data_IF_237753776034
#
_entry.id   IF_237753776034
#
_cell.length_a   1.000
_cell.length_b   1.000
_cell.length_c   1.000
_cell.angle_alpha   90.00
_cell.angle_beta   90.00
_cell.angle_gamma   90.00
#
_symmetry.space_group_name_H-M   'P 1'
#
loop_
_entity.id
_entity.type
_entity.pdbx_description
1 polymer ?
#
# COMPACT_ATOMS: atom_id res chain seq x y z
N UNK A 1 -16.30 -7.84 -19.33
CA UNK A 1 -16.25 -6.95 -19.97
C UNK A 1 -16.26 -5.76 -19.56
N UNK A 2 -14.96 -5.13 -19.72
CA UNK A 2 -15.44 -3.09 -18.95
C UNK A 2 -15.14 -2.39 -20.46
N UNK A 3 -15.70 -1.19 -20.12
CA UNK A 3 -15.35 -0.16 -21.27
C UNK A 3 -14.64 1.10 -20.44
N UNK A 4 -13.59 1.51 -20.83
CA UNK A 4 -12.50 3.05 -20.39
C UNK A 4 -12.47 3.71 -21.27
N UNK A 5 -12.61 4.81 -20.65
CA UNK A 5 -12.01 6.18 -21.59
C UNK A 5 -10.66 6.44 -21.42
N UNK A 6 -10.06 6.29 -22.26
CA UNK A 6 -8.57 7.37 -21.99
C UNK A 6 -8.09 8.15 -22.21
N UNK A 7 -6.86 8.85 -21.84
CA UNK A 7 -6.74 10.38 -21.86
C UNK A 7 -6.78 10.72 -22.70
N UNK A 8 -6.70 10.31 -24.24
CA UNK A 8 -7.12 10.87 -25.33
C UNK A 8 -8.38 10.60 -26.09
N UNK A 9 -9.32 10.39 -24.86
CA UNK A 9 -10.51 10.85 -25.05
C UNK A 9 -11.22 9.60 -25.94
N UNK A 10 -10.39 8.16 -26.27
CA UNK A 10 -10.77 7.70 -26.74
C UNK A 10 -11.72 5.86 -25.71
N UNK A 11 -12.84 5.48 -26.36
CA UNK A 11 -13.51 4.37 -25.50
C UNK A 11 -12.71 3.41 -26.04
N UNK A 12 -12.01 2.15 -25.18
CA UNK A 12 -11.23 1.18 -25.18
C UNK A 12 -12.13 -0.15 -24.39
N UNK A 13 -12.06 -1.10 -24.83
CA UNK A 13 -12.86 -2.12 -24.20
C UNK A 13 -11.67 -3.34 -23.49
N UNK A 14 -11.58 -3.18 -21.47
CA UNK A 14 -10.66 -3.88 -21.30
C UNK A 14 -11.01 -5.34 -20.41
N UNK A 15 -10.60 -6.36 -20.73
CA UNK A 15 -10.72 -7.50 -19.56
C UNK A 15 -9.67 -8.17 -19.38
N UNK A 16 -10.21 -8.59 -18.04
CA UNK A 16 -8.90 -8.80 -16.85
C UNK A 16 -8.96 -10.34 -16.72
N UNK A 17 -8.13 -11.06 -17.04
CA UNK A 17 -7.83 -12.50 -16.89
C UNK A 17 -6.87 -12.83 -15.70
N UNK A 18 -7.32 -13.74 -14.95
CA UNK A 18 -6.53 -14.44 -13.50
C UNK A 18 -5.81 -15.31 -14.34
N UNK A 19 -5.11 -15.56 -14.54
CA UNK A 19 -3.89 -17.07 -14.77
C UNK A 19 -3.31 -17.78 -13.53
N UNK A 20 -2.93 -18.74 -13.42
CA UNK A 20 -2.67 -19.46 -12.44
C UNK A 20 -1.67 -20.37 -13.37
N UNK A 21 -0.88 -21.21 -12.74
CA UNK A 21 0.23 -22.15 -13.00
C UNK A 21 0.49 -23.15 -11.61
N UNK A 22 1.58 -24.37 -12.58
CA UNK A 22 1.70 -25.23 -11.49
C UNK A 22 2.06 -25.07 -9.55
N UNK A 23 2.49 -23.39 -9.54
CA UNK A 23 2.85 -23.04 -8.23
C UNK A 23 1.54 -22.67 -7.51
N UNK A 24 0.58 -22.68 -7.88
CA UNK A 24 -0.83 -22.19 -7.25
C UNK A 24 -0.80 -20.35 -7.06
N UNK A 25 0.17 -20.10 -8.09
CA UNK A 25 0.11 -18.50 -7.89
C UNK A 25 -0.79 -17.92 -8.52
N UNK A 26 -1.03 -16.83 -8.45
CA UNK A 26 -2.26 -16.42 -9.54
C UNK A 26 -1.40 -14.71 -10.12
N UNK A 27 -1.94 -14.39 -11.24
CA UNK A 27 -1.14 -13.53 -12.10
C UNK A 27 -2.48 -12.11 -12.86
N UNK A 28 -2.74 -11.13 -12.60
CA UNK A 28 -4.16 -10.77 -13.43
C UNK A 28 -3.19 -10.38 -15.19
N UNK A 29 -3.77 -10.78 -15.63
CA UNK A 29 -3.53 -10.27 -17.48
C UNK A 29 -4.50 -9.42 -17.36
N UNK A 30 -4.22 -8.22 -18.45
CA UNK A 30 -5.39 -7.44 -18.92
C UNK A 30 -5.24 -7.22 -20.43
N UNK A 31 -6.22 -7.92 -21.27
CA UNK A 31 -6.16 -7.70 -22.44
C UNK A 31 -7.53 -6.58 -23.01
N UNK A 32 -6.66 -5.54 -24.05
CA UNK A 32 -7.37 -4.34 -24.57
C UNK A 32 -7.98 -4.28 -26.02
N UNK A 33 -8.93 -3.69 -26.38
CA UNK A 33 -9.83 -3.67 -28.00
C UNK A 33 -10.34 -4.79 -28.33
N UNK A 34 -9.57 -5.07 -29.18
CA UNK A 34 -9.90 -6.26 -30.34
C UNK A 34 -9.34 -7.59 -29.43
N UNK A 35 -8.56 -7.57 -28.69
CA UNK A 35 -8.39 -8.89 -27.92
C UNK A 35 -9.04 -8.82 -26.73
N UNK A 36 -9.99 -8.01 -26.23
CA UNK A 36 -10.78 -8.13 -25.13
C UNK A 36 -11.80 -8.35 -25.83
N UNK A 37 -12.38 -7.70 -26.97
CA UNK A 37 -13.73 -8.03 -27.41
C UNK A 37 -13.99 -9.39 -27.99
N UNK A 38 -12.36 -9.72 -29.03
CA UNK A 38 -12.71 -11.31 -29.18
C UNK A 38 -12.41 -12.15 -28.81
N UNK A 39 -12.43 -12.12 -27.10
CA UNK A 39 -11.97 -13.16 -26.14
C UNK A 39 -13.50 -13.28 -25.35
N UNK A 40 -14.37 -14.56 -26.07
CA UNK A 40 -15.21 -15.55 -25.72
C UNK A 40 -15.08 -16.10 -24.28
N UNK A 41 -15.72 -15.55 -23.10
CA UNK A 41 -15.98 -16.02 -21.82
C UNK A 41 -15.93 -18.03 -22.09
N UNK A 42 -15.02 -18.62 -21.54
CA UNK A 42 -15.17 -20.10 -21.18
C UNK A 42 -14.19 -20.29 -20.14
N UNK A 43 -14.79 -20.95 -19.62
CA UNK A 43 -14.04 -21.80 -18.08
C UNK A 43 -12.78 -22.02 -18.56
N UNK A 44 -11.66 -22.10 -17.98
CA UNK A 44 -10.79 -23.32 -17.73
C UNK A 44 -9.92 -23.57 -18.95
N UNK A 45 -9.63 -22.62 -19.96
CA UNK A 45 -8.68 -22.87 -21.11
C UNK A 45 -7.27 -22.18 -20.75
N UNK A 46 -6.20 -22.95 -20.87
CA UNK A 46 -4.80 -22.53 -21.64
C UNK A 46 -4.41 -21.56 -22.05
N UNK A 47 -3.87 -20.45 -21.46
CA UNK A 47 -3.65 -19.29 -22.67
C UNK A 47 -2.01 -19.40 -22.39
N UNK A 48 -1.72 -19.14 -23.72
CA UNK A 48 0.02 -18.74 -24.02
C UNK A 48 0.14 -17.13 -24.55
N UNK A 49 0.75 -16.25 -23.73
CA UNK A 49 1.39 -15.19 -23.78
C UNK A 49 2.88 -14.61 -24.14
N UNK A 50 2.92 -14.64 -25.61
CA UNK A 50 4.29 -14.23 -25.94
C UNK A 50 4.80 -12.47 -26.23
N UNK A 51 6.04 -12.26 -25.61
CA UNK A 51 6.02 -10.50 -24.98
C UNK A 51 4.68 -9.89 -24.26
N UNK A 52 4.08 -10.40 -23.24
CA UNK A 52 3.60 -9.86 -22.47
C UNK A 52 4.35 -8.52 -22.31
N UNK A 53 3.47 -7.62 -21.92
CA UNK A 53 4.51 -6.18 -21.11
C UNK A 53 3.97 -6.22 -19.57
N UNK A 54 5.32 -6.30 -18.64
CA UNK A 54 5.19 -6.28 -17.31
C UNK A 54 4.26 -4.92 -17.28
N UNK A 55 3.50 -4.63 -16.10
CA UNK A 55 2.88 -3.34 -15.88
C UNK A 55 3.40 -2.46 -14.79
N UNK A 56 3.65 -3.88 -13.99
CA UNK A 56 3.50 -3.50 -12.68
C UNK A 56 4.95 -4.71 -12.05
N UNK A 57 5.97 -4.05 -11.49
CA UNK A 57 7.34 -4.90 -11.20
C UNK A 57 6.91 -5.29 -9.75
N UNK A 58 6.00 -4.78 -8.82
CA UNK A 58 6.07 -5.73 -7.28
C UNK A 58 4.46 -5.92 -7.45
N UNK A 59 3.95 -6.09 -8.29
CA UNK A 59 2.45 -6.76 -7.80
C UNK A 59 1.73 -6.99 -8.95
N UNK A 60 2.72 -8.54 -9.57
CA UNK A 60 2.12 -8.92 -10.73
C UNK A 60 1.18 -8.78 -11.71
N UNK A 61 1.41 -8.18 -12.75
CA UNK A 61 0.26 -7.52 -13.78
C UNK A 61 0.96 -7.71 -14.90
N UNK A 62 0.58 -8.23 -15.45
CA UNK A 62 0.44 -8.49 -17.47
C UNK A 62 -0.51 -7.66 -18.14
N UNK A 63 0.03 -6.86 -19.02
CA UNK A 63 -0.55 -6.39 -20.22
C UNK A 63 -0.80 -7.45 -21.42
N UNK A 64 -1.52 -7.35 -22.31
CA UNK A 64 -1.09 -7.85 -23.84
C UNK A 64 -1.46 -6.74 -24.14
N UNK A 65 -0.17 -6.04 -25.52
CA UNK A 65 0.29 -4.91 -25.91
C UNK A 65 -0.01 -5.50 -27.27
N UNK A 66 -0.14 -4.55 -28.61
CA UNK A 66 0.04 -4.83 -29.83
C UNK A 66 1.39 -5.57 -30.17
N UNK A 67 2.64 -5.58 -29.71
CA UNK A 67 3.18 -6.06 -29.85
C UNK A 67 3.41 -7.61 -28.98
N UNK A 68 2.59 -7.93 -28.92
CA UNK A 68 2.18 -9.30 -27.76
C UNK A 68 1.83 -10.25 -28.64
N UNK A 69 1.72 -11.31 -28.41
CA UNK A 69 1.07 -12.23 -29.26
C UNK A 69 0.50 -13.63 -28.28
N UNK A 70 -0.95 -13.27 -28.53
CA UNK A 70 -2.23 -14.04 -27.35
C UNK A 70 -2.46 -15.11 -28.06
N UNK A 71 -2.81 -16.50 -27.27
CA UNK A 71 -2.95 -17.70 -27.76
C UNK A 71 -4.22 -18.68 -27.43
N UNK A 72 -5.36 -18.83 -27.06
CA UNK A 72 -6.40 -19.55 -26.58
C UNK A 72 -6.29 -20.94 -27.22
N UNK A 73 -5.76 -21.73 -26.02
CA UNK A 73 -5.75 -23.35 -26.75
C UNK A 73 -4.24 -23.60 -27.34
N UNK A 74 -3.09 -23.09 -27.34
CA UNK A 74 -2.05 -23.41 -27.95
C UNK A 74 -1.65 -24.62 -28.02
N UNK A 75 -1.42 -25.63 -29.51
CA UNK A 75 -1.16 -26.82 -29.75
C UNK A 75 0.22 -27.24 -29.06
N UNK A 76 0.59 -27.22 -28.53
CA UNK A 76 2.09 -27.53 -27.84
C UNK A 76 1.50 -28.29 -26.18
N UNK A 77 2.66 -29.05 -26.26
CA UNK A 77 2.72 -30.27 -24.87
C UNK A 77 2.54 -29.40 -23.61
N UNK A 78 3.08 -28.28 -23.57
CA UNK A 78 3.33 -27.70 -22.27
C UNK A 78 1.59 -27.21 -21.73
N UNK A 79 0.83 -26.72 -22.65
CA UNK A 79 -0.32 -26.68 -22.58
C UNK A 79 -1.43 -27.87 -21.83
N UNK A 80 -0.78 -28.71 -22.49
CA UNK A 80 -1.68 -29.93 -22.66
C UNK A 80 -1.15 -30.72 -21.10
N UNK A 81 0.31 -30.38 -20.28
CA UNK A 81 0.42 -30.75 -19.13
C UNK A 81 -0.29 -29.92 -18.20
N UNK A 82 -0.48 -28.44 -18.42
CA UNK A 82 -1.12 -27.70 -17.61
C UNK A 82 -2.38 -27.66 -17.15
N UNK A 83 -3.24 -28.35 -18.47
CA UNK A 83 -4.45 -28.53 -18.66
C UNK A 83 -5.09 -30.04 -17.71
N UNK A 84 -4.20 -31.15 -17.65
CA UNK A 84 -4.42 -32.12 -16.67
C UNK A 84 -3.71 -31.67 -15.61
N UNK A 85 -2.97 -30.87 -15.23
CA UNK A 85 -2.47 -30.72 -13.87
C UNK A 85 -3.98 -29.81 -13.34
N UNK A 86 -4.55 -28.72 -14.00
CA UNK A 86 -5.63 -28.36 -13.31
C UNK A 86 -6.93 -28.67 -13.51
N UNK A 87 -7.33 -30.12 -14.11
CA UNK A 87 -8.10 -31.34 -14.13
C UNK A 87 -8.23 -31.72 -12.70
N UNK A 88 -6.60 -32.07 -12.79
CA UNK A 88 -6.51 -33.16 -11.60
C UNK A 88 -6.44 -32.67 -9.90
N UNK A 89 -6.59 -30.93 -10.13
CA UNK A 89 -6.51 -30.26 -8.55
C UNK A 89 -7.81 -30.65 -7.92
N UNK A 90 -8.98 -31.20 -8.83
CA UNK A 90 -10.20 -31.25 -7.93
C UNK A 90 -10.92 -29.97 -7.13
N UNK A 91 -11.88 -30.34 -6.35
CA UNK A 91 -12.35 -28.91 -5.39
C UNK A 91 -11.38 -28.66 -4.54
N UNK A 92 -10.68 -29.13 -4.37
CA UNK A 92 -9.63 -28.57 -2.64
C UNK A 92 -8.82 -27.66 -3.21
N UNK A 93 -9.14 -26.30 -4.08
CA UNK A 93 -8.85 -25.21 -4.52
C UNK A 93 -8.38 -23.90 -3.00
N UNK A 94 -7.73 -24.57 -2.13
CA UNK A 94 -6.77 -23.28 -1.15
C UNK A 94 -5.83 -22.70 -2.30
N UNK A 95 -6.15 -21.75 -3.36
CA UNK A 95 -5.78 -21.03 -4.32
C UNK A 95 -5.37 -19.94 -3.87
N UNK A 96 -4.37 -19.31 -3.46
CA UNK A 96 -3.94 -18.57 -2.63
C UNK A 96 -3.57 -16.82 -4.02
N UNK A 97 -4.67 -16.84 -4.10
CA UNK A 97 -5.01 -15.65 -4.55
C UNK A 97 -3.47 -14.57 -3.86
N UNK A 98 -2.79 -14.10 -5.16
CA UNK A 98 -1.93 -13.07 -4.58
C UNK A 98 -3.14 -12.02 -4.50
N UNK A 99 -3.08 -11.85 -3.16
CA UNK A 99 -4.46 -10.82 -2.64
C UNK A 99 -4.43 -9.82 -3.63
N UNK A 100 -5.57 -9.81 -4.74
CA UNK A 100 -6.04 -8.81 -5.83
C UNK A 100 -6.97 -8.11 -4.95
N UNK A 101 -7.09 -8.44 -3.30
CA UNK A 101 -7.82 -7.21 -2.66
C UNK A 101 -7.43 -6.05 -2.22
N UNK A 102 -5.83 -5.83 -2.67
CA UNK A 102 -5.28 -4.61 -2.43
C UNK A 102 -4.83 -4.17 -3.73
N UNK A 103 -4.98 -4.72 -4.66
CA UNK A 103 -4.14 -3.93 -6.31
C UNK A 103 -5.32 -3.50 -7.29
N UNK A 104 -6.22 -3.26 -6.72
CA UNK A 104 -7.61 -2.55 -7.74
C UNK A 104 -6.75 -0.76 -7.08
N UNK A 105 -6.19 -0.85 -6.17
CA UNK A 105 -5.78 0.88 -4.91
C UNK A 105 -3.89 0.55 -5.62
N UNK A 106 -3.32 -0.13 -6.13
CA UNK A 106 -2.47 -0.09 -6.82
C UNK A 106 -1.99 0.78 -8.05
N UNK A 107 -2.94 0.47 -8.87
CA UNK A 107 -3.26 0.69 -10.48
C UNK A 107 -3.74 2.16 -10.78
N UNK A 108 -4.30 2.90 -10.02
CA UNK A 108 -4.44 4.53 -9.83
C UNK A 108 -3.64 5.54 -9.54
N UNK A 109 -2.70 5.45 -8.39
CA UNK A 109 -2.06 6.33 -7.59
C UNK A 109 -1.33 6.73 -8.57
N UNK A 110 -1.58 8.25 -9.36
CA UNK A 110 -0.57 9.39 -10.11
C UNK A 110 0.78 9.30 -8.99
N UNK A 111 1.92 9.29 -9.69
CA UNK A 111 3.40 10.03 -9.39
C UNK A 111 2.95 11.21 -9.37
N UNK A 112 3.46 11.75 -8.25
CA UNK A 112 3.94 13.22 -7.87
C UNK A 112 4.86 13.54 -7.66
N UNK A 113 5.46 14.97 -7.56
CA UNK A 113 6.48 16.02 -6.54
C UNK A 113 5.78 15.66 -5.21
N UNK A 114 6.95 16.92 -4.47
CA UNK A 114 6.26 17.46 -3.09
C UNK A 114 5.39 18.43 -3.35
N UNK A 115 5.87 19.34 -4.74
CA UNK A 115 5.24 20.68 -5.48
C UNK A 115 4.05 20.55 -5.72
N UNK A 116 3.90 19.48 -6.30
CA UNK A 116 2.55 18.56 -6.73
C UNK A 116 1.51 18.64 -5.91
N UNK A 117 1.48 18.18 -4.45
CA UNK A 117 0.97 18.40 -3.29
C UNK A 117 0.22 19.29 -3.20
N UNK A 118 0.96 20.17 -3.22
CA UNK A 118 0.50 21.89 -2.77
C UNK A 118 -0.25 22.59 -3.70
N UNK A 119 0.02 22.40 -5.14
CA UNK A 119 -0.43 22.86 -6.28
C UNK A 119 -1.76 22.11 -5.99
N UNK A 120 -1.94 21.12 -6.03
CA UNK A 120 -3.52 20.65 -6.43
C UNK A 120 -4.52 20.81 -5.37
N UNK A 121 -4.99 21.96 -6.16
CA UNK A 121 -6.43 22.62 -5.10
C UNK A 121 -6.85 22.26 -3.50
N UNK A 122 -5.73 23.09 -3.13
CA UNK A 122 -6.32 23.39 -1.58
C UNK A 122 -7.98 23.84 -1.44
N UNK A 123 -8.56 23.82 -2.90
CA UNK A 123 -9.95 24.88 -2.97
C UNK A 123 -11.00 23.98 -2.25
N UNK A 124 -10.87 22.54 -2.37
CA UNK A 124 -11.98 21.78 -1.38
C UNK A 124 -11.31 20.64 -0.27
N UNK A 125 -12.21 21.16 0.51
CA UNK A 125 -11.48 20.13 2.31
C UNK A 125 -12.03 18.93 2.52
N UNK A 126 -12.65 18.45 1.29
CA UNK A 126 -13.51 16.78 1.44
C UNK A 126 -12.54 15.92 0.25
N UNK A 127 -11.77 16.92 -0.25
CA UNK A 127 -10.98 15.64 -1.18
C UNK A 127 -9.88 14.84 -0.51
N UNK A 128 -10.16 13.56 -0.84
CA UNK A 128 -8.83 12.89 -0.10
C UNK A 128 -8.12 12.39 -1.76
N UNK A 129 -7.05 12.43 -1.24
CA UNK A 129 -5.80 11.91 -2.68
C UNK A 129 -4.82 11.04 -2.05
N UNK A 130 -4.53 9.98 -3.02
CA UNK A 130 -3.55 9.08 -3.31
C UNK A 130 -2.69 9.01 -4.12
N UNK A 131 -1.62 9.01 -3.83
CA UNK A 131 -0.65 9.32 -4.72
C UNK A 131 0.79 8.35 -4.32
N UNK A 132 1.99 8.42 -5.34
CA UNK A 132 3.21 8.03 -4.68
C UNK A 132 3.75 9.20 -5.18
N UNK A 133 5.11 9.11 -4.18
CA UNK A 133 6.36 9.93 -4.34
C UNK A 133 7.55 8.87 -4.08
N UNK A 134 8.64 9.53 -4.63
CA UNK A 134 9.95 9.35 -4.39
C UNK A 134 10.32 9.95 -3.57
N UNK A 135 10.85 10.02 -2.34
CA UNK A 135 11.14 10.76 -1.28
C UNK A 135 12.38 10.75 -0.32
N UNK A 136 13.20 11.18 0.17
CA UNK A 136 14.00 11.59 1.40
C UNK A 136 13.95 11.47 3.13
N UNK A 137 14.05 10.84 3.56
CA UNK A 137 13.80 11.55 5.17
C UNK A 137 14.74 12.63 5.43
N UNK A 138 14.10 13.80 5.70
CA UNK A 138 15.21 14.80 6.26
C UNK A 138 15.03 14.84 7.67
N UNK A 139 13.96 14.80 8.25
CA UNK A 139 13.79 14.69 9.54
C UNK A 139 12.81 14.18 10.23
N UNK A 140 13.06 13.21 11.77
CA UNK A 140 12.20 12.93 12.30
C UNK A 140 12.00 13.27 13.45
N UNK A 141 10.52 13.32 14.05
CA UNK A 141 10.22 13.50 15.27
C UNK A 141 9.98 12.60 16.03
N UNK A 142 11.53 12.50 16.70
CA UNK A 142 12.29 11.16 17.25
C UNK A 142 11.24 11.40 18.89
N UNK A 143 11.43 12.09 19.70
CA UNK A 143 10.61 11.86 20.93
C UNK A 143 8.97 11.82 21.18
N UNK A 144 8.64 11.81 19.95
CA UNK A 144 6.97 11.94 19.81
C UNK A 144 6.16 10.69 18.95
N UNK A 145 7.10 9.41 18.71
CA UNK A 145 7.27 8.34 18.37
C UNK A 145 5.91 7.21 18.72
N UNK A 146 6.77 7.18 20.43
CA UNK A 146 5.90 6.23 21.18
C UNK A 146 5.22 6.64 22.07
N UNK A 147 3.37 6.61 22.24
CA UNK A 147 2.61 6.86 23.14
C UNK A 147 2.19 5.43 23.70
N UNK A 148 1.58 5.91 25.45
CA UNK A 148 0.95 4.94 26.08
C UNK A 148 -0.71 5.12 25.75
N UNK A 149 -1.28 4.24 25.34
CA UNK A 149 -2.76 3.90 24.71
C UNK A 149 -3.23 3.23 25.64
N UNK A 150 -4.61 2.81 25.44
CA UNK A 150 -5.69 2.46 26.16
C UNK A 150 -5.62 0.81 25.96
N UNK A 151 -5.46 0.28 26.58
CA UNK A 151 -4.95 -1.37 26.49
C UNK A 151 -6.15 -2.16 25.74
N UNK A 152 -7.70 -1.83 25.62
CA UNK A 152 -8.60 -2.25 24.76
C UNK A 152 -8.12 -2.47 23.59
N UNK A 153 -7.86 -3.89 22.79
CA UNK A 153 -7.73 -3.91 20.90
C UNK A 153 -8.19 -3.11 19.94
N UNK A 154 -9.27 -2.54 20.38
CA UNK A 154 -9.50 -1.34 19.18
C UNK A 154 -9.65 -0.18 19.83
N UNK A 155 -8.70 0.56 20.63
CA UNK A 155 -8.71 1.32 21.22
C UNK A 155 -7.14 1.86 21.16
N UNK A 156 -7.13 3.09 20.38
CA UNK A 156 -5.91 3.79 20.15
C UNK A 156 -5.62 5.07 20.65
N UNK A 157 -6.82 5.55 21.61
CA UNK A 157 -6.79 6.92 22.19
C UNK A 157 -5.49 6.75 23.17
N UNK A 158 -4.52 7.86 23.39
CA UNK A 158 -3.73 8.15 24.55
C UNK A 158 -4.09 8.22 25.59
N UNK A 159 -4.12 7.69 26.24
CA UNK A 159 -4.47 7.84 28.06
C UNK A 159 -4.02 8.77 28.59
N UNK A 160 -4.02 9.26 29.64
CA UNK A 160 -3.78 9.93 30.47
C UNK A 160 -3.25 9.28 31.65
N UNK A 161 -2.39 9.63 32.10
CA UNK A 161 -1.11 9.35 33.67
C UNK A 161 -2.14 9.77 35.14
N UNK A 162 -2.67 8.72 36.01
CA UNK A 162 -3.11 9.63 37.07
C UNK A 162 -2.26 9.44 38.05
N UNK A 163 -1.00 9.20 37.58
CA UNK A 163 0.04 8.83 38.56
C UNK A 163 -0.51 8.03 40.11
N UNK A 164 -1.31 7.64 40.23
CA UNK A 164 -1.64 6.77 40.98
C UNK A 164 -1.58 5.24 40.99
N UNK A 165 -0.94 4.78 39.48
CA UNK A 165 -0.51 3.23 38.76
C UNK A 165 -1.58 3.41 38.10
N UNK A 166 -2.60 4.04 37.76
CA UNK A 166 -4.01 4.03 36.89
C UNK A 166 -3.67 5.14 35.98
N UNK A 167 -4.01 4.78 34.54
CA UNK A 167 -4.72 5.46 33.36
C UNK A 167 -5.90 5.69 33.10
N UNK A 168 -6.33 6.78 32.38
CA UNK A 168 -7.57 7.03 32.40
C UNK A 168 -7.78 6.91 30.61
N UNK A 169 -8.48 6.55 30.63
CA UNK A 169 -9.02 6.94 28.72
C UNK A 169 -9.98 7.92 28.28
N UNK A 170 -9.62 8.48 27.91
CA UNK A 170 -10.89 9.45 27.19
C UNK A 170 -12.09 9.47 26.28
N UNK A 171 -11.25 8.33 25.32
CA UNK A 171 -12.82 7.58 25.25
C UNK A 171 -13.76 6.65 25.32
N UNK A 172 -13.09 5.84 26.10
CA UNK A 172 -13.64 4.80 26.96
C UNK A 172 -14.47 5.39 28.35
N UNK A 173 -14.06 6.20 28.69
CA UNK A 173 -14.13 6.96 29.94
C UNK A 173 -13.83 5.78 31.09
N UNK A 174 -13.14 4.99 31.12
CA UNK A 174 -12.34 4.45 32.12
C UNK A 174 -11.22 4.51 32.60
N UNK A 175 -10.55 3.28 33.62
CA UNK A 175 -9.54 3.33 34.29
C UNK A 175 -9.07 1.87 34.04
N UNK A 176 -7.73 2.07 33.75
CA UNK A 176 -6.90 0.87 33.36
C UNK A 176 -5.83 1.00 34.19
N UNK A 177 -4.81 -0.25 35.27
CA UNK A 177 -4.15 -0.43 35.48
C UNK A 177 -2.57 -0.59 34.66
N UNK A 178 -3.20 -0.54 33.44
CA UNK A 178 -2.16 -0.99 32.28
C UNK A 178 -2.43 -0.12 30.97
N UNK A 179 -1.02 -0.15 30.16
CA UNK A 179 -1.71 0.16 28.90
C UNK A 179 -0.89 -0.49 27.80
N UNK A 180 -0.89 -0.24 26.36
CA UNK A 180 -0.29 -0.60 25.52
C UNK A 180 0.68 0.54 24.84
N UNK A 181 1.93 0.31 24.36
CA UNK A 181 2.49 1.14 23.68
C UNK A 181 1.99 1.14 21.80
N UNK A 182 2.01 2.29 21.37
CA UNK A 182 1.69 2.79 19.94
C UNK A 182 2.91 3.53 19.45
N UNK A 183 3.42 3.07 18.28
CA UNK A 183 4.23 3.72 17.64
C UNK A 183 3.68 4.42 16.32
N UNK A 184 3.94 5.86 16.26
CA UNK A 184 3.63 6.70 15.13
C UNK A 184 4.69 7.43 14.58
N UNK A 185 5.18 7.24 13.55
CA UNK A 185 6.41 7.69 13.10
C UNK A 185 6.32 9.38 12.25
N UNK A 186 6.53 10.38 12.84
CA UNK A 186 6.11 11.85 12.04
C UNK A 186 7.57 12.36 12.02
N UNK A 187 7.41 12.74 10.10
CA UNK A 187 8.66 12.86 9.42
C UNK A 187 8.43 13.59 8.63
N UNK A 188 9.66 14.28 8.12
CA UNK A 188 9.58 15.33 6.62
C UNK A 188 10.39 14.77 6.00
N UNK A 189 9.30 14.47 4.71
CA UNK A 189 9.57 13.75 3.46
C UNK A 189 10.03 15.35 2.20
N UNK A 190 11.40 15.11 1.73
CA UNK A 190 11.72 15.70 0.82
C UNK A 190 12.13 15.03 -0.58
N UNK A 191 11.97 15.93 -2.03
CA UNK A 191 12.41 15.66 -3.02
C UNK A 191 13.40 16.76 -3.82
N UNK A 192 13.89 16.89 -4.75
CA UNK A 192 13.71 17.86 -5.68
C UNK A 192 12.93 19.37 -6.17
N UNK A 193 12.12 19.07 -5.59
CA UNK A 193 10.61 19.96 -5.71
C UNK A 193 10.25 20.79 -4.30
N UNK A 194 10.52 20.24 -3.25
CA UNK A 194 10.15 20.78 -1.83
C UNK A 194 10.11 19.18 -0.87
N UNK A 195 9.10 19.48 0.25
CA UNK A 195 9.16 19.08 1.18
C UNK A 195 8.07 18.69 1.69
N UNK A 196 7.20 17.47 2.70
CA UNK A 196 6.09 17.97 3.43
C UNK A 196 5.79 17.08 4.52
N UNK A 197 5.43 17.29 5.57
CA UNK A 197 5.33 16.43 6.78
C UNK A 197 4.17 15.62 6.69
N UNK A 198 4.72 14.47 6.76
CA UNK A 198 3.85 12.64 6.53
C UNK A 198 4.26 12.29 8.17
N UNK A 199 2.77 11.53 8.74
CA UNK A 199 2.97 10.41 9.33
C UNK A 199 2.66 8.74 8.62
N UNK A 200 3.40 8.16 9.41
CA UNK A 200 3.29 6.20 9.07
C UNK A 200 2.71 6.18 10.81
N UNK A 201 1.81 5.29 10.44
CA UNK A 201 1.16 4.82 11.70
C UNK A 201 1.49 2.93 12.06
N UNK A 202 1.76 2.37 13.09
CA UNK A 202 1.56 1.14 13.56
C UNK A 202 2.45 0.42 12.67
N UNK A 203 1.97 -0.31 11.73
CA UNK A 203 2.79 -1.64 11.21
C UNK A 203 3.74 -0.73 9.86
N UNK A 204 3.11 -0.19 9.19
CA UNK A 204 4.19 1.23 8.28
C UNK A 204 4.79 1.63 8.90
N UNK A 205 4.89 2.41 10.06
CA UNK A 205 6.27 3.17 10.87
C UNK A 205 7.13 1.84 11.39
N UNK A 206 6.49 0.71 12.01
CA UNK A 206 7.82 -0.82 12.19
C UNK A 206 8.07 -1.03 10.63
N UNK A 207 7.41 -1.04 9.33
CA UNK A 207 8.10 -1.87 8.61
C UNK A 207 9.26 -0.66 8.03
N UNK A 208 9.04 0.58 8.02
CA UNK A 208 9.90 1.87 7.82
C UNK A 208 11.11 2.17 9.16
N UNK A 209 10.87 1.53 10.22
CA UNK A 209 12.11 1.32 11.08
C UNK A 209 12.75 0.05 10.96
N UNK A 210 12.30 -0.66 10.68
CA UNK A 210 12.92 -1.99 10.90
C UNK A 210 12.64 -2.72 12.14
N UNK A 211 11.69 -2.37 12.76
CA UNK A 211 11.66 -2.96 14.45
C UNK A 211 10.57 -2.89 14.46
N UNK A 212 9.88 -3.65 15.57
CA UNK A 212 8.47 -3.86 16.47
C UNK A 212 8.18 -3.42 17.06
N UNK A 213 7.24 -2.46 17.51
CA UNK A 213 6.51 -1.43 18.60
C UNK A 213 7.02 -2.06 20.33
N UNK A 214 6.62 -3.28 20.39
CA UNK A 214 7.00 -3.93 21.53
C UNK A 214 8.76 -3.78 21.87
N UNK A 215 9.66 -4.01 21.08
CA UNK A 215 11.14 -3.89 20.90
C UNK A 215 11.68 -2.69 21.14
N UNK A 216 10.78 -1.87 20.28
CA UNK A 216 11.25 -0.15 20.54
C UNK A 216 10.89 0.42 21.65
N UNK A 217 9.48 0.14 22.65
CA UNK A 217 9.27 0.68 23.62
C UNK A 217 10.32 -0.21 24.75
N UNK A 218 10.79 -1.56 24.95
CA UNK A 218 11.55 -1.57 25.90
C UNK A 218 13.01 -1.25 25.79
N UNK A 219 13.52 -0.92 24.51
CA UNK A 219 14.89 -0.15 24.32
C UNK A 219 14.64 0.96 25.20
N UNK A 220 13.62 1.87 24.85
CA UNK A 220 13.56 2.93 25.46
C UNK A 220 13.10 2.98 26.95
N UNK A 221 12.81 2.34 27.79
CA UNK A 221 12.67 2.41 28.78
C UNK A 221 13.74 2.12 29.49
N UNK A 222 14.60 1.05 28.56
CA UNK A 222 16.04 0.89 29.07
C UNK A 222 17.16 1.43 28.80
N UNK A 223 16.64 2.66 27.89
CA UNK A 223 18.25 3.03 27.40
C UNK A 223 17.57 3.77 26.32
N UNK A 224 16.75 5.31 26.44
CA UNK A 224 16.76 6.11 25.50
C UNK A 224 17.25 6.90 24.60
N UNK A 225 18.53 7.08 24.90
CA UNK A 225 19.51 7.26 23.67
C UNK A 225 19.63 6.38 22.88
N UNK A 226 19.66 5.03 23.18
CA UNK A 226 19.88 3.97 22.31
C UNK A 226 18.72 4.15 21.35
N UNK A 227 17.20 4.56 21.93
CA UNK A 227 16.20 4.50 21.10
C UNK A 227 16.27 5.63 20.12
N UNK A 228 16.79 6.74 20.54
CA UNK A 228 16.96 8.00 19.28
C UNK A 228 18.32 7.79 18.50
N UNK A 229 18.87 7.27 19.10
CA UNK A 229 20.13 6.77 17.86
C UNK A 229 19.51 6.09 16.92
N UNK A 230 18.40 4.57 17.19
CA UNK A 230 17.59 3.91 15.82
C UNK A 230 16.83 4.67 14.94
N UNK A 231 16.20 5.91 15.52
CA UNK A 231 15.37 6.74 14.91
C UNK A 231 16.25 7.23 14.16
N UNK A 232 17.14 8.03 14.51
CA UNK A 232 18.48 8.99 13.75
C UNK A 232 19.17 8.22 12.92
N UNK A 233 18.81 6.83 12.41
CA UNK A 233 19.18 6.06 11.87
C UNK A 233 18.33 5.95 10.24
N UNK A 234 17.47 6.67 10.28
CA UNK A 234 16.21 6.68 9.44
C UNK A 234 16.39 8.12 8.68
N UNK A 235 17.54 9.16 9.34
CA UNK A 235 17.86 10.48 8.61
C UNK A 235 18.63 9.81 7.13
N UNK A 236 17.92 10.46 6.18
CA UNK A 236 18.44 10.87 4.53
C UNK A 236 18.44 8.93 4.03
N UNK A 237 17.56 8.51 4.52
CA UNK A 237 17.15 7.04 3.75
C UNK A 237 15.99 7.74 2.90
N UNK A 238 16.05 7.40 1.70
CA UNK A 238 15.27 7.46 0.52
C UNK A 238 13.85 5.91 0.50
N UNK A 239 12.74 6.21 0.52
CA UNK A 239 11.93 4.92 -0.60
C UNK A 239 11.40 5.47 -1.42
N UNK A 240 10.33 4.58 -1.81
CA UNK A 240 9.45 4.84 -2.62
C UNK A 240 7.81 5.04 -1.79
N UNK A 241 7.25 5.86 -1.41
CA UNK A 241 6.08 5.98 -0.67
C UNK A 241 4.95 6.04 -1.29
N UNK A 242 4.16 5.60 -0.63
CA UNK A 242 1.98 5.27 -0.70
C UNK A 242 1.34 6.55 0.01
N UNK A 243 0.87 7.00 0.04
CA UNK A 243 0.63 8.53 0.35
C UNK A 243 -1.11 8.93 0.23
N UNK A 244 -1.56 8.93 1.25
CA UNK A 244 -2.90 9.67 1.27
C UNK A 244 -2.62 11.14 1.89
N UNK A 245 -3.24 11.74 1.34
CA UNK A 245 -3.23 13.54 1.97
C UNK A 245 -5.21 14.03 1.98
N UNK A 246 -5.19 14.51 3.10
CA UNK A 246 -6.57 15.50 3.12
C UNK A 246 -6.60 16.60 3.83
N UNK A 247 -7.07 17.79 3.48
CA UNK A 247 -7.20 19.06 4.20
C UNK A 247 -7.82 18.31 5.46
N UNK A 248 -7.70 18.85 6.66
CA UNK A 248 -8.26 18.90 7.89
C UNK A 248 -8.65 20.26 8.36
N UNK A 249 -9.82 20.49 8.49
CA UNK A 249 -9.83 21.47 9.14
C UNK A 249 -10.01 21.86 11.11
N UNK A 250 -9.15 22.28 11.39
CA UNK A 250 -9.12 22.48 12.84
C UNK A 250 -9.23 23.81 13.64
N UNK A 251 -9.89 24.25 14.59
CA UNK A 251 -10.35 25.75 15.17
C UNK A 251 -10.34 26.64 14.12
N UNK A 252 -10.85 26.37 12.73
CA UNK A 252 -10.67 27.63 11.61
C UNK A 252 -9.11 27.74 10.85
N UNK A 253 -8.58 26.82 11.03
CA UNK A 253 -7.26 26.79 10.70
C UNK A 253 -6.91 25.08 9.84
N UNK A 254 -7.10 25.33 8.45
CA UNK A 254 -6.84 24.49 7.36
C UNK A 254 -5.58 23.50 7.50
N UNK A 255 -5.04 22.54 7.58
CA UNK A 255 -3.76 22.00 7.63
C UNK A 255 -3.90 20.76 6.50
N UNK A 256 -2.82 20.59 5.54
CA UNK A 256 -2.62 19.25 4.76
C UNK A 256 -2.32 18.41 5.92
N UNK A 257 -2.87 17.00 6.41
CA UNK A 257 -2.44 15.74 6.66
C UNK A 257 -2.02 14.72 5.55
N UNK A 258 -1.26 14.24 5.61
CA UNK A 258 -0.08 13.76 4.59
C UNK A 258 0.17 12.36 5.62
N UNK A 259 -0.58 11.17 5.04
CA UNK A 259 -0.29 9.97 5.94
C UNK A 259 0.20 8.89 4.96
N UNK A 260 1.26 7.93 5.55
CA UNK A 260 1.95 6.89 4.77
C UNK A 260 0.93 5.12 4.80
N UNK A 261 0.84 5.02 3.56
CA UNK A 261 0.16 3.64 3.67
C UNK A 261 1.42 2.81 3.29
N UNK A 262 2.46 2.81 2.34
CA UNK A 262 3.10 2.05 2.00
C UNK A 262 4.37 2.25 2.18
N UNK A 263 5.41 1.69 2.49
CA UNK A 263 6.76 2.48 2.12
C UNK A 263 7.81 1.23 1.84
N UNK A 264 8.71 1.33 0.54
CA UNK A 264 9.72 0.41 -0.12
C UNK A 264 10.70 1.08 -0.51
N UNK A 265 11.65 0.69 -0.07
CA UNK A 265 13.12 0.51 -0.45
C UNK A 265 13.52 1.08 -1.33
N UNK A 266 14.07 1.58 -2.06
CA UNK A 266 14.55 2.12 -3.43
C UNK A 266 15.30 0.77 -4.35
#
# INVERSE_FOLDING_TARGET
MMTIVTKANKEVHKVDLLLIDFDKKSITVSLWGSDAEGYKSQENHVIAIKRAKITDFRGCCLTVSPDSMFFVEPPMSEARILQSWYENLGDSSDVKLASSQSLSEWKSQTWKTCADIFSTNLENSDKVEYFTIKATMTEVQKEMCLYKACPLPDCYKKVVDLNNSFYKCPKCDKEYDSFKWILVLSFNLADFSGSLWSVALREVAESIIGEKTEVLSSIREENEDRYLNILSTMHFKSFIFKLRSKVEVNNETSHLKTTVLDAKTC
#
